data_IF_814217331573
#
_entry.id   IF_814217331573
#
_cell.length_a   1.000
_cell.length_b   1.000
_cell.length_c   1.000
_cell.angle_alpha   90.00
_cell.angle_beta   90.00
_cell.angle_gamma   90.00
#
_symmetry.space_group_name_H-M   'P 1'
#
loop_
_entity.id
_entity.type
_entity.pdbx_description
1 polymer ?
#
# COMPACT_ATOMS: atom_id res chain seq x y z
N UNK A 1 15.82 -9.05 14.61
CA UNK A 1 15.31 -9.05 13.43
C UNK A 1 13.46 -9.35 13.35
N UNK A 2 13.05 -10.43 13.60
CA UNK A 2 11.26 -10.77 13.17
C UNK A 2 10.45 -9.46 14.03
N UNK A 3 11.14 -9.29 15.37
CA UNK A 3 10.17 -8.11 16.53
C UNK A 3 10.64 -7.03 15.35
N UNK A 4 11.69 -6.56 14.64
CA UNK A 4 11.62 -5.15 14.00
C UNK A 4 10.64 -5.50 13.08
N UNK A 5 10.73 -6.33 11.99
CA UNK A 5 9.58 -6.64 10.65
C UNK A 5 8.16 -6.75 11.10
N UNK A 6 7.84 -7.45 12.37
CA UNK A 6 6.63 -7.19 12.86
C UNK A 6 5.67 -5.84 12.55
N UNK A 7 6.49 -4.60 13.80
CA UNK A 7 6.42 -3.62 14.27
C UNK A 7 6.67 -2.95 13.17
N UNK A 8 7.32 -2.74 11.81
CA UNK A 8 7.38 -1.73 10.58
C UNK A 8 6.50 -2.37 9.85
N UNK A 9 5.81 -3.79 9.83
CA UNK A 9 4.66 -4.32 8.79
C UNK A 9 3.50 -3.51 9.34
N UNK A 10 3.44 -3.90 10.71
CA UNK A 10 2.27 -2.61 11.60
C UNK A 10 2.20 -1.62 11.69
N UNK A 11 3.03 -0.75 11.38
CA UNK A 11 3.02 0.43 11.18
C UNK A 11 2.57 1.14 9.20
N UNK A 12 3.11 0.38 8.63
CA UNK A 12 2.57 0.36 7.59
C UNK A 12 1.42 0.09 7.26
N UNK A 13 1.07 -1.29 7.69
CA UNK A 13 -0.57 -1.52 7.62
C UNK A 13 -1.04 -0.50 8.13
N UNK A 14 -1.06 -0.14 9.46
CA UNK A 14 -1.87 1.29 10.20
C UNK A 14 -2.06 2.59 9.13
N UNK A 15 -0.55 3.04 8.54
CA UNK A 15 -0.47 4.15 7.62
C UNK A 15 -1.33 3.74 6.61
N UNK A 16 -1.43 2.79 5.98
CA UNK A 16 -1.78 2.91 4.14
C UNK A 16 -3.47 2.55 4.55
N UNK A 17 -3.68 1.67 5.50
CA UNK A 17 -5.56 1.36 5.63
C UNK A 17 -6.32 2.60 6.43
N UNK A 18 -5.20 3.61 7.26
CA UNK A 18 -5.65 4.98 7.76
C UNK A 18 -6.03 5.61 6.47
N UNK A 19 -4.55 5.58 5.66
CA UNK A 19 -4.95 6.30 4.29
C UNK A 19 -6.25 6.16 3.39
N UNK A 20 -6.16 4.71 2.90
CA UNK A 20 -7.20 4.14 2.57
C UNK A 20 -8.73 4.14 2.99
N UNK A 21 -9.27 4.78 3.99
CA UNK A 21 -9.87 5.17 4.82
C UNK A 21 -10.32 6.23 4.63
N UNK A 22 -9.39 7.74 4.77
CA UNK A 22 -9.61 8.87 4.47
C UNK A 22 -9.79 8.74 2.95
N UNK A 23 -8.89 8.16 2.24
CA UNK A 23 -9.28 8.17 0.98
C UNK A 23 -11.08 8.06 0.57
N UNK A 24 -11.49 6.70 1.03
CA UNK A 24 -12.60 6.45 0.67
C UNK A 24 -13.66 7.53 1.22
N UNK A 25 -13.38 7.86 2.36
CA UNK A 25 -14.44 9.07 2.82
C UNK A 25 -14.26 10.05 2.31
N UNK A 26 -13.79 10.54 1.78
CA UNK A 26 -12.97 11.81 0.55
C UNK A 26 -13.27 11.46 -0.86
N UNK A 27 -13.02 10.79 -0.96
CA UNK A 27 -13.96 10.11 -2.34
C UNK A 27 -14.93 9.64 -2.61
N UNK A 28 -15.86 9.66 -1.28
CA UNK A 28 -17.51 9.59 -1.11
C UNK A 28 -18.18 10.42 -2.63
N UNK A 29 -17.59 11.88 -2.66
CA UNK A 29 -18.00 12.10 -3.71
C UNK A 29 -17.57 12.01 -5.23
N UNK A 30 -16.51 11.00 -5.64
CA UNK A 30 -15.98 10.81 -6.75
C UNK A 30 -16.64 9.52 -7.11
N UNK A 31 -17.79 8.87 -6.58
CA UNK A 31 -18.04 7.88 -6.91
C UNK A 31 -17.47 5.86 -6.99
N UNK A 32 -16.47 6.24 -5.46
CA UNK A 32 -15.81 5.44 -5.53
C UNK A 32 -16.45 4.76 -4.70
N UNK A 33 -16.74 4.89 -3.31
CA UNK A 33 -17.32 4.70 -2.00
C UNK A 33 -18.35 5.26 -1.78
N UNK A 34 -19.37 4.60 -1.79
CA UNK A 34 -20.99 5.34 -1.82
C UNK A 34 -21.63 4.98 -0.51
N UNK A 35 -21.34 3.73 -0.53
CA UNK A 35 -21.98 3.39 1.13
C UNK A 35 -21.09 2.62 1.98
N UNK A 36 -20.91 2.46 3.25
CA UNK A 36 -20.31 2.19 4.24
C UNK A 36 -19.90 0.42 3.98
N UNK A 37 -19.95 -0.42 3.43
CA UNK A 37 -20.09 -1.59 2.95
C UNK A 37 -18.55 -1.34 1.47
N UNK A 38 -18.54 -0.38 0.74
CA UNK A 38 -17.49 -0.13 -0.43
C UNK A 38 -16.63 0.33 0.31
N UNK A 39 -16.46 1.20 1.80
CA UNK A 39 -15.40 1.90 2.17
C UNK A 39 -14.51 0.82 2.83
N UNK A 40 -15.35 -0.43 3.88
CA UNK A 40 -15.16 -1.30 4.54
C UNK A 40 -14.20 -2.12 3.52
N UNK A 41 -15.38 -2.94 2.34
CA UNK A 41 -14.44 -3.28 1.37
C UNK A 41 -12.97 -2.78 1.10
N UNK A 42 -12.99 -1.66 0.64
CA UNK A 42 -11.66 -0.61 0.47
C UNK A 42 -10.82 -0.86 1.26
N UNK A 43 -11.06 -0.71 2.30
CA UNK A 43 -9.97 -0.98 3.51
C UNK A 43 -9.27 -2.04 3.61
N UNK A 44 -10.08 -3.10 3.72
CA UNK A 44 -10.24 -4.62 4.11
C UNK A 44 -9.17 -4.93 2.44
N UNK A 45 -9.40 -4.58 1.40
CA UNK A 45 -8.81 -4.91 0.18
C UNK A 45 -7.27 -3.88 0.63
N UNK A 46 -7.05 -2.74 0.70
CA UNK A 46 -5.59 -2.44 1.21
C UNK A 46 -4.97 -3.29 2.51
N UNK A 47 -5.69 -3.79 3.29
CA UNK A 47 -5.40 -4.41 4.58
C UNK A 47 -4.46 -5.64 3.74
N UNK A 48 -5.51 -6.55 2.68
CA UNK A 48 -4.59 -7.91 2.38
C UNK A 48 -3.81 -7.90 1.25
N UNK A 49 -3.77 -6.91 0.49
CA UNK A 49 -3.05 -6.56 -0.19
C UNK A 49 -1.50 -5.80 0.20
N UNK A 50 -1.75 -5.25 1.36
CA UNK A 50 -0.35 -4.54 1.51
C UNK A 50 0.35 -6.08 2.56
N UNK A 51 -0.35 -6.77 3.05
CA UNK A 51 -0.06 -7.69 3.96
C UNK A 51 0.71 -8.47 2.61
N UNK A 52 0.16 -8.94 1.52
CA UNK A 52 0.82 -9.52 0.90
C UNK A 52 1.74 -9.35 -0.06
N UNK A 53 1.95 -7.76 -0.54
CA UNK A 53 3.23 -7.23 -0.71
C UNK A 53 3.96 -7.00 -0.07
N UNK A 54 3.82 -6.51 1.38
CA UNK A 54 4.90 -6.27 2.23
C UNK A 54 5.82 -7.47 2.72
N UNK A 55 4.94 -8.63 2.56
CA UNK A 55 5.77 -9.83 3.52
C UNK A 55 6.24 -10.56 2.13
N UNK A 56 6.05 -10.70 0.75
CA UNK A 56 6.68 -11.07 -0.29
C UNK A 56 7.60 -10.44 -0.37
N UNK A 57 7.58 -8.85 -0.45
CA UNK A 57 8.82 -8.50 -0.46
C UNK A 57 10.49 -8.50 0.49
N UNK A 58 9.43 -8.77 1.53
CA UNK A 58 10.58 -8.73 2.94
C UNK A 58 11.47 -9.99 2.90
N UNK A 59 10.81 -10.88 2.07
CA UNK A 59 11.28 -12.08 1.84
C UNK A 59 12.14 -12.56 0.54
N UNK A 60 11.78 -11.66 -0.28
CA UNK A 60 12.34 -11.42 -1.64
C UNK A 60 13.51 -10.84 -2.20
N UNK A 61 13.22 -9.63 -1.20
CA UNK A 61 14.52 -8.28 -1.12
C UNK A 61 15.70 -8.85 -1.37
N UNK A 62 15.88 -9.92 -0.22
CA UNK A 62 17.46 -10.48 -0.12
C UNK A 62 17.99 -11.78 -1.30
N UNK A 63 17.31 -11.75 -2.17
CA UNK A 63 17.62 -12.96 -3.22
C UNK A 63 17.78 -11.91 -4.78
N UNK A 64 17.71 -10.48 -4.42
CA UNK A 64 18.33 -9.72 -5.21
C UNK A 64 19.74 -9.45 -5.17
N UNK A 65 20.49 -9.68 -6.35
CA UNK A 65 21.99 -9.46 -6.11
C UNK A 65 22.11 -8.04 -7.05
N UNK A 66 21.61 -7.16 -6.39
CA UNK A 66 21.50 -5.68 -6.64
C UNK A 66 22.14 -4.69 -5.61
N UNK A 67 22.86 -3.61 -6.37
CA UNK A 67 23.18 -2.24 -4.65
C UNK A 67 21.77 -2.57 -4.09
N UNK A 68 22.01 -2.38 -2.95
CA UNK A 68 20.84 -1.99 -1.85
C UNK A 68 20.27 -0.82 -2.31
N UNK A 69 20.42 0.32 -2.60
CA UNK A 69 20.17 1.45 -2.44
C UNK A 69 18.94 1.12 -4.26
N UNK A 70 19.74 0.76 -5.12
CA UNK A 70 18.57 0.06 -6.77
C UNK A 70 17.57 -0.56 -6.70
N UNK A 71 17.90 -1.77 -5.50
CA UNK A 71 17.20 -2.62 -4.91
C UNK A 71 16.15 -1.83 -3.88
N UNK A 72 15.97 -1.32 -2.99
CA UNK A 72 15.11 -0.84 -2.15
C UNK A 72 14.53 0.42 -3.28
N UNK A 73 14.62 1.20 -4.61
CA UNK A 73 14.00 1.99 -5.19
C UNK A 73 12.78 1.06 -6.04
N UNK A 74 13.51 0.06 -6.79
CA UNK A 74 13.18 -0.74 -7.38
C UNK A 74 12.01 -1.16 -6.84
N UNK A 75 11.92 -1.86 -5.78
CA UNK A 75 11.19 -2.83 -5.12
C UNK A 75 9.94 -1.86 -4.79
N UNK A 76 9.84 -0.30 -4.15
CA UNK A 76 8.83 0.44 -4.03
C UNK A 76 8.38 1.10 -4.96
N UNK A 77 8.70 1.14 -6.25
CA UNK A 77 7.73 1.16 -7.38
C UNK A 77 7.39 -0.06 -8.02
N UNK A 78 7.40 -1.58 -7.52
CA UNK A 78 7.07 -2.53 -7.95
C UNK A 78 5.99 -2.47 -6.76
N UNK A 79 5.83 -2.22 -5.74
CA UNK A 79 4.84 -2.21 -4.92
C UNK A 79 4.19 -1.42 -5.73
N UNK A 80 4.42 -0.17 -5.35
CA UNK A 80 3.44 1.28 -5.49
C UNK A 80 2.40 0.74 -7.40
N UNK A 81 3.11 0.06 -8.47
CA UNK A 81 2.75 -0.30 -9.64
C UNK A 81 1.82 -1.79 -9.42
N UNK A 82 2.04 -2.72 -8.18
CA UNK A 82 0.60 -3.95 -8.31
C UNK A 82 -0.21 -3.42 -7.02
N UNK A 83 -0.42 -2.42 -6.19
CA UNK A 83 -0.95 -2.29 -5.60
C UNK A 83 -2.09 -0.84 -6.21
N UNK A 84 -1.63 -0.25 -6.66
CA UNK A 84 -2.68 0.84 -7.69
C UNK A 84 -3.21 -0.25 -8.91
N UNK A 85 -2.89 -1.48 -9.11
CA UNK A 85 -3.18 -2.30 -10.23
C UNK A 85 -4.15 -3.14 -9.10
N UNK A 86 -4.11 -3.58 -8.00
CA UNK A 86 -5.25 -4.06 -6.88
C UNK A 86 -6.41 -3.59 -7.04
N UNK A 87 -6.14 -2.17 -6.34
CA UNK A 87 -6.74 -0.64 -5.87
C UNK A 87 -7.90 -0.60 -6.91
N UNK A 88 -6.93 -0.91 -8.22
CA UNK A 88 -8.18 -0.29 -9.78
C UNK A 88 -9.45 -1.66 -9.95
N UNK A 89 -8.58 -3.15 -9.80
CA UNK A 89 -9.35 -3.85 -10.30
C UNK A 89 -10.17 -4.50 -9.32
N UNK A 90 -10.08 -4.21 -8.01
CA UNK A 90 -10.89 -4.53 -6.60
C UNK A 90 -11.74 -3.67 -5.97
N UNK A 91 -11.39 -2.27 -5.88
CA UNK A 91 -11.88 -1.20 -5.61
C UNK A 91 -12.28 -0.51 -6.41
N UNK A 92 -11.92 -0.74 -8.11
CA UNK A 92 -12.50 -0.18 -8.95
C UNK A 92 -11.88 2.30 -8.92
N UNK A 93 -10.93 1.90 -8.01
CA UNK A 93 -10.32 3.26 -8.07
C UNK A 93 -10.10 3.63 -10.10
N UNK A 94 -9.94 4.65 -10.17
CA UNK A 94 -9.57 5.54 -11.49
C UNK A 94 -8.03 5.06 -11.23
N UNK A 95 -7.59 4.50 -12.56
CA UNK A 95 -5.75 4.07 -12.58
C UNK A 95 -4.95 5.42 -12.09
N UNK A 96 -5.30 6.55 -12.21
CA UNK A 96 -4.69 7.93 -12.35
C UNK A 96 -4.55 7.79 -10.13
N UNK A 97 -5.98 7.62 -10.04
CA UNK A 97 -6.28 7.78 -8.66
C UNK A 97 -5.45 6.57 -7.71
N UNK A 98 -5.73 5.04 -8.43
CA UNK A 98 -4.87 4.17 -7.94
C UNK A 98 -3.76 4.17 -7.75
N UNK A 99 -2.85 4.69 -8.83
CA UNK A 99 -1.61 4.48 -8.41
C UNK A 99 -1.04 6.07 -7.76
N UNK A 100 -1.54 7.19 -8.12
CA UNK A 100 -1.20 8.00 -7.06
C UNK A 100 -1.73 8.32 -5.92
N UNK A 101 -2.95 7.01 -5.22
CA UNK A 101 -2.81 6.49 -4.48
C UNK A 101 -1.59 5.73 -3.26
N UNK A 102 -1.20 4.73 -3.66
CA UNK A 102 -1.00 3.52 -3.55
C UNK A 102 0.74 4.24 -3.54
N UNK A 103 0.97 5.23 -4.12
CA UNK A 103 2.48 6.18 -4.46
C UNK A 103 2.68 7.10 -3.24
N UNK A 104 1.49 7.46 -2.79
CA UNK A 104 1.44 8.56 -1.38
C UNK A 104 1.46 7.51 -0.14
N UNK A 105 0.65 6.30 -0.32
CA UNK A 105 0.59 5.54 1.25
C UNK A 105 2.08 5.06 1.06
N UNK A 106 2.63 4.11 -0.22
CA UNK A 106 4.05 3.85 0.43
C UNK A 106 4.76 4.87 0.68
N UNK A 107 4.48 5.84 0.24
CA UNK A 107 5.85 7.54 0.46
C UNK A 107 5.39 7.92 2.02
N UNK A 108 4.43 7.59 2.54
CA UNK A 108 4.26 8.15 4.29
C UNK A 108 4.56 7.01 4.75
N UNK A 109 4.13 5.69 4.61
CA UNK A 109 5.03 4.59 5.43
C UNK A 109 6.42 4.38 5.27
N UNK A 110 7.20 4.61 3.94
CA UNK A 110 8.54 5.05 3.92
C UNK A 110 9.06 5.80 4.93
N UNK A 111 8.36 7.06 4.85
CA UNK A 111 8.82 8.21 5.95
C UNK A 111 8.87 8.27 7.24
N UNK A 112 7.90 7.62 7.35
CA UNK A 112 7.62 7.32 9.08
C UNK A 112 8.35 5.97 9.14
N UNK A 113 8.58 4.80 8.40
CA UNK A 113 9.68 3.83 8.59
C UNK A 113 11.19 4.04 8.84
N UNK A 114 11.20 5.29 8.31
CA UNK A 114 12.94 6.02 8.58
C UNK A 114 13.04 6.79 9.55
N UNK A 115 11.88 7.58 10.09
CA UNK A 115 11.77 8.58 10.95
C UNK A 115 12.17 7.77 12.69
#
# INVERSE_FOLDING_TARGET
MFEAHIISLLVTLLTESMGMLIFSIAAGGIKCARSRNDIQKNVITALVVNVVTHTVFWYTLPLIKLDHVIRLYGYETLIVIIEGLAYRILCKIPLSNAIALSFLLNLVSFLIGIS
#
